data_IF_034602734853
#
_entry.id   IF_034602734853
#
_cell.length_a   1.000
_cell.length_b   1.000
_cell.length_c   1.000
_cell.angle_alpha   90.00
_cell.angle_beta   90.00
_cell.angle_gamma   90.00
#
_symmetry.space_group_name_H-M   'P 1'
#
loop_
_entity.id
_entity.type
_entity.pdbx_description
1 polymer ?
#
# COMPACT_ATOMS: atom_id res chain seq x y z
N UNK A 1 11.01 -4.78 13.17
CA UNK A 1 9.61 -5.47 13.57
C UNK A 1 8.69 -5.27 12.73
N UNK A 2 7.72 -6.13 11.92
CA UNK A 2 6.98 -5.93 10.88
C UNK A 2 5.56 -5.37 11.74
N UNK A 3 4.62 -4.55 10.93
CA UNK A 3 3.41 -4.93 11.31
C UNK A 3 2.26 -5.94 11.41
N UNK A 4 1.72 -6.94 12.27
CA UNK A 4 1.01 -7.45 11.97
C UNK A 4 -0.75 -6.91 11.60
N UNK A 5 -1.34 -7.59 10.76
CA UNK A 5 -2.45 -6.88 9.94
C UNK A 5 -3.58 -6.43 10.58
N UNK A 6 -3.53 -6.77 12.28
CA UNK A 6 -4.37 -5.41 13.28
C UNK A 6 -3.60 -4.67 13.46
N UNK A 7 -2.86 -4.84 13.60
CA UNK A 7 -2.00 -3.29 14.13
C UNK A 7 -1.84 -2.30 12.63
N UNK A 8 -2.06 -2.95 11.48
CA UNK A 8 -2.14 -1.95 10.23
C UNK A 8 -3.63 -1.58 10.24
N UNK A 9 -4.56 -2.35 10.14
CA UNK A 9 -6.48 -2.06 10.24
C UNK A 9 -6.39 -0.69 11.48
N UNK A 10 -6.19 -0.67 12.74
CA UNK A 10 -6.00 0.00 13.77
C UNK A 10 -4.97 1.46 13.06
N UNK A 11 -3.99 1.39 12.68
CA UNK A 11 -3.26 2.62 12.45
C UNK A 11 -3.97 3.14 11.33
N UNK A 12 -4.56 2.48 10.23
CA UNK A 12 -5.87 3.04 9.30
C UNK A 12 -6.70 3.57 9.72
N UNK A 13 -7.25 3.10 11.24
CA UNK A 13 -8.77 3.57 11.77
C UNK A 13 -8.27 5.07 12.29
N UNK A 14 -7.14 4.83 12.84
CA UNK A 14 -6.54 6.10 13.81
C UNK A 14 -6.51 7.08 12.93
N UNK A 15 -6.07 6.89 11.61
CA UNK A 15 -5.68 7.63 10.67
C UNK A 15 -3.99 8.26 10.63
N UNK A 16 -3.60 7.15 10.95
CA UNK A 16 -1.51 7.59 11.20
C UNK A 16 -1.31 7.40 10.23
N UNK A 17 -1.76 6.15 9.66
CA UNK A 17 -1.47 5.46 8.70
C UNK A 17 -2.80 6.10 6.93
N UNK A 18 -1.95 6.38 6.18
CA UNK A 18 -3.70 6.49 4.99
C UNK A 18 -2.91 5.97 3.89
N UNK A 19 -3.99 5.41 3.30
CA UNK A 19 -3.40 4.55 1.72
C UNK A 19 -4.65 4.59 0.89
N UNK A 20 -4.71 5.05 0.16
CA UNK A 20 -5.71 5.82 -1.08
C UNK A 20 -5.36 5.35 -2.60
N UNK A 21 -6.59 4.92 -3.21
CA UNK A 21 -7.98 4.09 -2.79
C UNK A 21 -7.15 2.83 -2.01
N UNK A 22 -8.15 2.51 -1.06
CA UNK A 22 -7.97 1.02 -0.24
C UNK A 22 -9.37 0.00 -0.81
N UNK A 23 -9.52 -0.43 -1.89
CA UNK A 23 -10.94 -0.82 -2.55
C UNK A 23 -11.50 -1.64 -1.77
N UNK A 24 -10.69 -2.77 -1.70
CA UNK A 24 -10.80 -3.82 -0.77
C UNK A 24 -9.83 -4.60 0.42
N UNK A 25 -10.32 -3.89 1.43
CA UNK A 25 -9.56 -4.04 2.49
C UNK A 25 -9.21 -5.53 2.95
N UNK A 26 -10.02 -6.44 2.73
CA UNK A 26 -10.16 -7.88 3.20
C UNK A 26 -9.41 -8.46 2.28
N UNK A 27 -9.25 -8.35 1.01
CA UNK A 27 -8.18 -8.49 -0.06
C UNK A 27 -6.72 -8.43 0.00
N UNK A 28 -6.81 -6.94 -0.22
CA UNK A 28 -5.61 -6.20 0.26
C UNK A 28 -4.57 -5.99 1.60
N UNK A 29 -5.33 -6.29 3.22
CA UNK A 29 -4.53 -6.13 3.89
C UNK A 29 -3.91 -7.68 4.39
N UNK A 30 -2.34 -7.93 4.32
CA UNK A 30 -2.27 -9.49 4.05
C UNK A 30 -2.02 -9.54 5.87
N UNK A 31 -0.98 -10.69 6.14
CA UNK A 31 -1.07 -10.88 8.00
C UNK A 31 0.44 -9.69 7.82
N UNK A 32 1.27 -9.34 7.20
CA UNK A 32 2.35 -8.32 7.92
C UNK A 32 2.18 -7.49 6.56
N UNK A 33 1.20 -7.01 6.02
CA UNK A 33 1.58 -5.82 4.40
C UNK A 33 0.70 -5.46 3.94
N UNK A 34 0.12 -5.10 2.84
CA UNK A 34 -0.87 -4.26 1.97
C UNK A 34 -0.78 -4.42 0.68
N UNK A 35 -0.93 -5.30 0.12
CA UNK A 35 -1.20 -5.34 -1.26
C UNK A 35 -1.32 -3.56 -2.08
N UNK A 36 -0.69 -3.46 -3.23
CA UNK A 36 -0.71 -2.28 -4.14
C UNK A 36 -1.26 -2.59 -5.41
N UNK A 37 -1.27 -1.84 -5.67
CA UNK A 37 -2.08 -1.79 -7.45
C UNK A 37 -1.00 -1.19 -8.48
N UNK A 38 -0.59 -1.75 -9.33
CA UNK A 38 0.12 -0.93 -10.25
C UNK A 38 -0.16 -0.06 -11.30
N UNK A 39 0.18 1.43 -11.57
CA UNK A 39 -0.80 2.02 -12.15
C UNK A 39 0.05 1.93 -13.75
N UNK A 40 -1.14 2.70 -14.58
CA UNK A 40 -0.47 2.45 -16.17
C UNK A 40 0.14 4.27 -17.07
N UNK A 41 0.53 4.41 -15.74
CA UNK A 41 1.82 5.85 -15.63
C UNK A 41 3.28 4.83 -15.45
N UNK A 42 4.03 5.22 -16.34
CA UNK A 42 5.13 4.63 -16.60
C UNK A 42 6.22 5.85 -17.60
N UNK A 43 7.40 6.28 -16.76
CA UNK A 43 8.64 7.14 -17.24
C UNK A 43 9.63 6.90 -17.55
N UNK A 44 10.02 6.68 -18.83
CA UNK A 44 11.39 6.18 -19.49
C UNK A 44 12.17 7.61 -19.05
N UNK A 45 13.63 7.05 -19.33
CA UNK A 45 14.11 7.73 -19.27
C UNK A 45 15.45 7.75 -20.58
N UNK A 46 16.25 8.87 -20.99
CA UNK A 46 16.48 8.89 -22.05
C UNK A 46 17.86 8.99 -21.69
N UNK A 47 18.96 7.79 -22.35
CA UNK A 47 20.96 7.42 -21.84
C UNK A 47 21.10 8.62 -23.00
N UNK A 48 21.67 10.01 -22.89
CA UNK A 48 22.70 10.14 -23.46
C UNK A 48 23.97 10.43 -23.27
N UNK A 49 25.05 9.67 -24.45
CA UNK A 49 26.13 9.37 -24.62
C UNK A 49 27.52 10.43 -24.77
#
# INVERSE_FOLDING_TARGET
>A
MILPDHEIKKLLAEGKIKIEPLSDPELQIQPAGVDLRLSNKFRVFKLSS
#
